data_IF_446926869675
#
_entry.id   IF_446926869675
#
_cell.length_a   1.000
_cell.length_b   1.000
_cell.length_c   1.000
_cell.angle_alpha   90.00
_cell.angle_beta   90.00
_cell.angle_gamma   90.00
#
_symmetry.space_group_name_H-M   'P 1'
#
loop_
_entity.id
_entity.type
_entity.pdbx_description
1 polymer ?
#
# COMPACT_ATOMS: atom_id res chain seq x y z
N UNK A 1 -21.67 66.22 58.57
CA UNK A 1 -21.69 65.49 57.37
C UNK A 1 -20.64 64.34 57.25
N UNK A 2 -22.06 63.28 57.45
CA UNK A 2 -21.30 61.63 58.42
C UNK A 2 -21.32 60.86 57.28
N UNK A 3 -19.96 60.51 56.58
CA UNK A 3 -19.89 60.00 55.56
C UNK A 3 -20.00 58.14 56.43
N UNK A 4 -20.98 57.40 55.98
CA UNK A 4 -21.27 56.44 56.10
C UNK A 4 -20.02 54.91 55.50
N UNK A 5 -19.16 54.58 56.36
CA UNK A 5 -18.23 53.57 55.73
C UNK A 5 -18.74 52.17 55.80
N UNK A 6 -19.57 51.67 54.95
CA UNK A 6 -19.85 50.37 53.96
C UNK A 6 -19.12 49.68 54.45
N UNK A 7 -19.03 48.93 55.50
CA UNK A 7 -18.43 47.42 55.92
C UNK A 7 -18.32 46.48 54.75
N UNK A 8 -17.20 46.56 53.95
CA UNK A 8 -17.16 45.46 52.93
C UNK A 8 -16.65 44.27 53.31
N UNK A 9 -17.98 43.02 52.99
CA UNK A 9 -17.58 42.11 53.87
C UNK A 9 -16.66 41.20 53.19
N UNK A 10 -15.60 40.97 54.05
CA UNK A 10 -14.14 40.54 54.05
C UNK A 10 -14.22 38.83 53.36
N UNK A 11 -15.65 38.33 53.52
CA UNK A 11 -15.95 36.91 52.64
C UNK A 11 -16.42 37.45 51.41
N UNK A 12 -16.58 38.34 50.71
CA UNK A 12 -17.31 38.37 49.67
C UNK A 12 -16.07 37.99 48.40
N UNK A 13 -14.58 37.94 48.71
CA UNK A 13 -13.66 37.30 47.50
C UNK A 13 -13.73 35.91 47.68
N UNK A 14 -14.38 35.34 48.67
CA UNK A 14 -14.21 33.55 48.88
C UNK A 14 -15.48 33.13 48.44
N UNK A 15 -16.64 34.15 48.86
CA UNK A 15 -18.03 33.37 48.11
C UNK A 15 -18.06 33.69 46.44
N UNK A 16 -17.30 34.45 45.98
CA UNK A 16 -17.58 34.71 44.52
C UNK A 16 -16.06 33.36 43.52
N UNK A 17 -15.20 33.28 44.38
CA UNK A 17 -14.42 32.24 44.26
C UNK A 17 -15.26 30.10 44.39
N UNK A 18 -16.11 30.50 44.78
CA UNK A 18 -16.79 29.20 45.57
C UNK A 18 -17.97 29.58 44.34
N UNK A 19 -18.54 30.27 43.90
CA UNK A 19 -19.60 30.75 43.02
C UNK A 19 -19.16 29.93 41.86
N UNK A 20 -17.75 30.46 41.46
CA UNK A 20 -17.26 30.17 39.65
C UNK A 20 -16.64 29.04 40.06
N UNK A 21 -15.87 28.16 41.00
CA UNK A 21 -15.81 26.50 41.13
C UNK A 21 -17.23 25.98 40.74
N UNK A 22 -18.41 26.29 41.59
CA UNK A 22 -19.47 25.74 41.49
C UNK A 22 -19.75 25.53 39.93
N UNK A 23 -19.90 26.80 39.36
CA UNK A 23 -20.96 27.13 37.82
C UNK A 23 -19.64 26.07 36.61
N UNK A 24 -18.03 26.37 37.39
CA UNK A 24 -17.64 25.40 36.47
C UNK A 24 -17.87 23.95 36.40
N UNK A 25 -17.92 23.73 37.80
CA UNK A 25 -18.62 21.95 38.06
C UNK A 25 -19.83 21.33 37.40
N UNK A 26 -21.08 22.63 37.39
CA UNK A 26 -21.90 22.88 37.21
C UNK A 26 -22.19 22.46 35.59
N UNK A 27 -21.00 23.41 34.81
CA UNK A 27 -21.20 23.45 33.40
C UNK A 27 -20.22 22.47 32.81
N UNK A 28 -19.07 21.69 33.48
CA UNK A 28 -18.86 20.71 33.01
C UNK A 28 -19.62 19.10 33.20
N UNK A 29 -20.33 19.05 34.11
CA UNK A 29 -21.52 17.97 34.51
C UNK A 29 -22.26 18.10 33.11
N UNK A 30 -22.90 19.64 32.92
CA UNK A 30 -23.86 19.49 31.82
C UNK A 30 -23.53 19.33 30.50
N UNK A 31 -22.09 19.78 30.74
CA UNK A 31 -21.06 19.85 29.07
C UNK A 31 -21.22 18.22 28.83
N UNK A 32 -20.53 17.03 29.57
CA UNK A 32 -20.68 16.18 29.32
C UNK A 32 -21.72 15.51 29.40
N UNK A 33 -23.03 15.58 29.82
CA UNK A 33 -23.71 15.30 29.76
C UNK A 33 -25.28 15.33 28.97
N UNK A 34 -24.65 16.99 28.21
CA UNK A 34 -25.43 17.29 26.77
C UNK A 34 -24.81 17.22 25.29
N UNK A 35 -23.15 16.79 25.51
CA UNK A 35 -22.21 16.57 24.93
C UNK A 35 -22.55 15.41 24.14
N UNK A 36 -22.77 14.25 24.90
CA UNK A 36 -23.24 12.78 24.56
C UNK A 36 -24.50 12.83 23.22
N UNK A 37 -24.89 13.71 22.98
CA UNK A 37 -26.35 13.86 22.62
C UNK A 37 -26.13 14.96 20.91
N UNK A 38 -25.31 15.74 20.92
CA UNK A 38 -25.75 16.70 20.07
C UNK A 38 -25.04 16.42 18.69
N UNK A 39 -23.88 15.44 18.84
CA UNK A 39 -23.43 14.29 17.31
C UNK A 39 -24.19 13.48 16.51
N UNK A 40 -25.53 13.46 17.13
CA UNK A 40 -26.64 12.52 16.59
C UNK A 40 -27.56 12.65 15.35
N UNK A 41 -27.05 14.06 15.37
CA UNK A 41 -28.20 15.08 14.19
C UNK A 41 -27.76 14.90 12.05
N UNK A 42 -26.64 14.33 12.30
CA UNK A 42 -26.11 14.30 10.57
C UNK A 42 -26.30 12.57 10.23
N UNK A 43 -27.16 12.40 9.92
CA UNK A 43 -27.15 11.43 8.82
C UNK A 43 -27.77 10.22 9.72
N UNK A 44 -29.08 9.82 9.18
CA UNK A 44 -29.49 8.29 9.49
C UNK A 44 -29.13 7.25 9.12
N UNK A 45 -28.21 7.04 7.87
CA UNK A 45 -27.72 6.35 7.40
C UNK A 45 -26.35 5.46 8.05
N UNK A 46 -25.64 6.57 8.06
CA UNK A 46 -24.36 6.19 8.81
C UNK A 46 -24.53 5.77 10.23
N UNK A 47 -25.22 6.36 10.91
CA UNK A 47 -26.20 6.11 12.32
C UNK A 47 -26.49 4.55 12.11
N UNK A 48 -26.80 3.78 11.22
CA UNK A 48 -27.66 2.38 11.37
C UNK A 48 -26.21 1.96 11.36
N UNK A 49 -25.53 1.88 10.58
CA UNK A 49 -23.92 1.12 10.35
C UNK A 49 -23.47 0.99 11.66
N UNK A 50 -23.30 2.24 12.14
CA UNK A 50 -22.47 2.12 13.24
C UNK A 50 -23.37 1.40 14.75
N UNK A 51 -24.25 1.65 14.43
CA UNK A 51 -25.40 0.88 15.74
C UNK A 51 -25.09 -0.59 15.53
N UNK A 52 -25.13 -1.12 14.33
CA UNK A 52 -25.45 -2.25 14.27
C UNK A 52 -24.04 -3.13 14.67
N UNK A 53 -22.56 -2.04 14.31
CA UNK A 53 -21.33 -2.78 14.80
C UNK A 53 -21.30 -2.58 16.24
N UNK A 54 -22.12 -1.82 17.19
CA UNK A 54 -21.98 -1.38 18.43
C UNK A 54 -22.59 -2.88 19.07
N UNK A 55 -24.04 -2.64 18.18
CA UNK A 55 -24.69 -4.19 18.62
C UNK A 55 -24.05 -5.28 18.23
N UNK A 56 -23.41 -5.84 17.31
CA UNK A 56 -22.69 -7.05 17.42
C UNK A 56 -21.43 -6.89 18.36
N UNK A 57 -20.80 -5.91 18.80
CA UNK A 57 -19.61 -5.39 20.17
C UNK A 57 -20.07 -5.98 20.56
N UNK A 58 -21.38 -5.65 21.56
CA UNK A 58 -21.93 -5.64 22.84
C UNK A 58 -22.58 -6.58 23.08
N UNK A 59 -23.36 -7.39 22.30
CA UNK A 59 -24.44 -8.40 22.44
C UNK A 59 -24.12 -9.56 21.49
N UNK A 60 -23.10 -9.66 20.45
CA UNK A 60 -22.96 -11.19 19.27
C UNK A 60 -22.56 -12.32 20.85
N UNK A 61 -22.87 -13.64 20.34
CA UNK A 61 -22.83 -14.79 21.44
C UNK A 61 -21.08 -15.11 21.41
N UNK A 62 -20.60 -14.43 20.16
CA UNK A 62 -19.32 -14.94 20.09
C UNK A 62 -18.29 -13.48 20.01
N UNK A 63 -17.00 -13.40 20.57
CA UNK A 63 -16.24 -12.61 20.61
C UNK A 63 -15.79 -12.03 18.66
N UNK A 64 -16.25 -11.10 17.99
CA UNK A 64 -16.26 -10.75 17.35
C UNK A 64 -15.06 -9.98 16.98
N UNK A 65 -14.10 -9.78 16.31
CA UNK A 65 -12.74 -8.46 15.90
C UNK A 65 -13.64 -7.48 15.11
N UNK A 66 -13.93 -6.35 15.78
CA UNK A 66 -14.62 -5.42 15.02
C UNK A 66 -14.11 -4.94 13.48
N UNK A 67 -12.76 -4.75 13.41
CA UNK A 67 -11.75 -3.91 12.83
C UNK A 67 -12.14 -4.94 11.58
N UNK A 68 -11.64 -6.15 12.11
CA UNK A 68 -11.61 -7.37 11.08
C UNK A 68 -13.39 -6.79 9.98
N UNK A 69 -14.18 -7.25 10.84
CA UNK A 69 -15.54 -7.01 10.11
C UNK A 69 -15.87 -6.39 8.81
N UNK A 70 -15.06 -4.70 9.63
CA UNK A 70 -15.58 -3.85 8.83
C UNK A 70 -14.66 -3.70 7.54
N UNK A 71 -13.16 -4.36 7.79
CA UNK A 71 -12.20 -4.85 6.88
C UNK A 71 -12.71 -5.15 5.50
N UNK A 72 -13.76 -6.42 5.73
CA UNK A 72 -14.95 -7.21 4.88
C UNK A 72 -15.65 -6.80 4.40
N UNK A 73 -16.51 -5.73 4.91
CA UNK A 73 -17.29 -4.81 5.05
C UNK A 73 -17.26 -3.82 3.92
N UNK A 74 -16.04 -3.03 3.53
CA UNK A 74 -16.11 -1.38 3.43
C UNK A 74 -15.76 -1.92 1.85
N UNK A 75 -15.25 -3.08 1.19
CA UNK A 75 -15.45 -3.64 -0.50
C UNK A 75 -16.25 -4.09 -0.80
N UNK A 76 -17.17 -4.64 -0.23
CA UNK A 76 -19.03 -4.37 -0.29
C UNK A 76 -19.67 -3.74 -0.37
N UNK A 77 -19.91 -2.50 0.53
CA UNK A 77 -20.10 -0.92 0.24
C UNK A 77 -19.78 -0.38 -1.01
N UNK A 78 -18.22 -0.77 -1.24
CA UNK A 78 -17.82 -0.07 -2.44
C UNK A 78 -17.97 0.02 -3.58
N UNK A 79 -18.39 -2.02 -3.67
CA UNK A 79 -18.90 -2.55 -4.72
C UNK A 79 -19.95 -2.02 -5.52
N UNK A 80 -20.95 -0.98 -4.31
CA UNK A 80 -22.67 -0.63 -4.94
C UNK A 80 -21.84 0.65 -5.95
N UNK A 81 -21.00 1.36 -5.83
CA UNK A 81 -19.96 2.63 -6.39
C UNK A 81 -19.75 2.13 -8.29
N UNK A 82 -18.72 3.44 -8.12
CA UNK A 82 -18.52 2.90 -9.78
C UNK A 82 -17.07 1.57 -9.51
N UNK A 83 -16.89 1.13 -10.38
CA UNK A 83 -15.42 0.47 -10.59
C UNK A 83 -14.47 0.74 -10.26
N UNK A 84 -14.10 2.21 -10.30
CA UNK A 84 -13.14 2.75 -9.26
C UNK A 84 -12.92 3.50 -8.14
N UNK A 85 -13.95 3.08 -7.59
CA UNK A 85 -14.13 3.18 -5.86
C UNK A 85 -13.78 2.08 -5.46
N UNK A 86 -12.35 1.82 -4.80
CA UNK A 86 -11.42 0.48 -4.46
C UNK A 86 -10.75 0.93 -3.06
N UNK A 87 -11.34 0.33 -2.17
CA UNK A 87 -10.31 -0.05 -0.95
C UNK A 87 -8.95 -0.64 -0.80
N UNK A 88 -8.42 0.18 -0.44
CA UNK A 88 -6.76 -0.64 -0.33
C UNK A 88 -6.65 -0.87 1.30
N UNK A 89 -6.67 -2.08 2.48
CA UNK A 89 -6.31 -1.63 3.30
C UNK A 89 -5.31 -1.48 4.03
N UNK A 90 -4.90 -0.84 5.17
CA UNK A 90 -3.59 -0.23 5.24
C UNK A 90 -2.25 -1.12 5.48
N UNK A 91 -2.65 -2.72 5.56
CA UNK A 91 -1.70 -3.72 5.16
C UNK A 91 -1.07 -4.29 3.81
N UNK A 92 -2.15 -3.26 2.84
CA UNK A 92 -2.11 -3.60 1.57
C UNK A 92 -1.47 -2.70 0.95
N UNK A 93 -1.50 -1.62 1.54
CA UNK A 93 -0.91 -0.34 0.51
C UNK A 93 0.21 -0.47 0.30
N UNK A 94 0.62 -0.86 1.34
CA UNK A 94 2.88 -1.30 0.78
C UNK A 94 2.93 -1.80 -0.52
N UNK A 95 1.94 -3.07 -1.22
CA UNK A 95 2.00 -3.63 -1.75
C UNK A 95 1.18 -3.11 -3.02
N UNK A 96 0.65 -2.49 -3.00
CA UNK A 96 -0.31 -1.44 -3.77
C UNK A 96 0.50 -0.81 -4.55
N UNK A 97 1.29 -0.04 -3.62
CA UNK A 97 1.93 1.09 -3.88
C UNK A 97 3.44 0.96 -4.68
N UNK A 98 4.00 -0.37 -3.92
CA UNK A 98 5.71 -0.72 -4.66
C UNK A 98 5.68 -0.36 -5.92
N UNK A 99 4.88 -1.38 -7.11
CA UNK A 99 4.93 -0.43 -8.85
C UNK A 99 5.24 0.69 -8.88
N UNK A 100 5.01 1.45 -8.31
CA UNK A 100 4.75 3.28 -8.42
C UNK A 100 6.02 3.35 -7.69
N UNK A 101 6.46 3.14 -6.62
CA UNK A 101 7.88 3.70 -5.93
C UNK A 101 9.07 3.37 -7.10
N UNK A 102 9.20 2.40 -7.79
CA UNK A 102 9.86 2.03 -8.90
C UNK A 102 10.87 0.91 -8.04
N UNK A 103 10.61 0.38 -6.90
CA UNK A 103 11.35 -0.81 -6.60
C UNK A 103 10.37 -1.70 -5.65
N UNK A 104 10.47 -2.82 -5.27
CA UNK A 104 9.60 -3.77 -4.15
C UNK A 104 11.05 -4.25 -3.53
N UNK A 105 10.64 -4.84 -2.53
CA UNK A 105 11.56 -5.52 -1.32
C UNK A 105 11.21 -6.97 -1.39
N UNK A 106 11.79 -7.89 -2.18
CA UNK A 106 11.85 -9.46 -2.09
C UNK A 106 12.98 -10.17 -2.57
N UNK A 107 12.34 -11.62 -2.71
CA UNK A 107 13.50 -12.88 -3.49
C UNK A 107 14.15 -11.92 -4.71
N UNK A 108 13.59 -11.36 -5.16
CA UNK A 108 14.71 -10.73 -7.04
C UNK A 108 14.71 -12.19 -8.14
N UNK A 109 13.27 -12.81 -8.14
CA UNK A 109 13.07 -14.06 -8.84
C UNK A 109 11.52 -13.28 -10.12
N UNK A 110 11.26 -13.58 -11.29
CA UNK A 110 10.30 -13.78 -12.04
C UNK A 110 9.85 -15.45 -11.98
N UNK A 111 8.85 -15.59 -12.22
CA UNK A 111 8.28 -16.63 -12.25
C UNK A 111 6.62 -16.92 -12.59
N UNK A 112 6.52 -18.37 -12.76
CA UNK A 112 5.43 -18.83 -13.48
C UNK A 112 4.98 -19.86 -12.66
N UNK A 113 3.61 -20.11 -12.60
CA UNK A 113 3.10 -21.01 -11.82
C UNK A 113 2.52 -22.21 -12.81
N UNK A 114 3.20 -23.68 -12.90
CA UNK A 114 2.64 -24.82 -13.52
C UNK A 114 2.81 -25.73 -12.75
N UNK A 115 1.66 -26.98 -12.93
CA UNK A 115 1.25 -27.80 -12.31
C UNK A 115 1.36 -27.61 -10.69
N UNK A 116 0.82 -26.72 -10.11
CA UNK A 116 0.74 -26.35 -8.94
C UNK A 116 1.59 -26.16 -8.12
N UNK A 117 3.07 -25.36 -9.24
CA UNK A 117 4.10 -25.46 -8.65
C UNK A 117 4.86 -24.26 -9.08
N UNK A 118 5.76 -23.47 -8.48
CA UNK A 118 6.57 -22.29 -9.28
C UNK A 118 7.51 -22.52 -9.57
N UNK A 119 7.96 -22.22 -10.97
CA UNK A 119 8.88 -22.74 -11.75
C UNK A 119 10.08 -20.77 -12.19
N UNK A 120 11.13 -21.13 -11.62
CA UNK A 120 11.39 -19.72 -11.53
C UNK A 120 11.84 -19.47 -13.12
N UNK A 121 11.66 -18.09 -13.69
CA UNK A 121 11.91 -18.10 -15.32
C UNK A 121 13.17 -17.15 -15.26
N UNK A 122 13.17 -16.56 -14.49
CA UNK A 122 14.65 -15.83 -14.51
C UNK A 122 15.04 -15.52 -13.16
N UNK A 123 16.30 -14.93 -12.74
CA UNK A 123 16.75 -14.73 -11.80
C UNK A 123 17.11 -13.11 -11.66
N UNK A 124 16.81 -12.34 -11.42
CA UNK A 124 17.35 -10.56 -11.00
C UNK A 124 18.87 -10.69 -11.30
N UNK A 125 19.47 -10.15 -11.89
CA UNK A 125 21.02 -9.58 -12.17
C UNK A 125 21.33 -9.10 -10.83
N UNK A 126 22.05 -9.64 -10.18
CA UNK A 126 22.85 -8.92 -8.92
C UNK A 126 22.08 -8.95 -7.93
N UNK A 127 20.92 -9.30 -7.99
CA UNK A 127 19.85 -9.26 -7.06
C UNK A 127 19.88 -10.65 -5.85
N UNK A 128 19.26 -10.58 -4.58
CA UNK A 128 19.09 -11.63 -3.91
C UNK A 128 19.27 -12.61 -4.04
N UNK A 129 18.36 -13.30 -4.86
CA UNK A 129 18.20 -14.79 -5.64
C UNK A 129 19.29 -15.12 -6.04
N UNK A 130 20.03 -14.50 -7.29
CA UNK A 130 21.00 -14.77 -7.85
C UNK A 130 22.42 -14.82 -6.68
N UNK A 131 22.69 -13.86 -5.58
CA UNK A 131 23.52 -14.05 -4.84
C UNK A 131 23.31 -15.09 -3.72
N UNK A 132 22.26 -15.65 -3.91
CA UNK A 132 21.88 -16.80 -2.79
C UNK A 132 22.21 -17.75 -3.85
N UNK A 133 22.33 -18.22 -5.06
CA UNK A 133 22.76 -19.33 -5.68
C UNK A 133 21.45 -20.47 -6.68
N UNK A 134 20.12 -19.18 -6.62
CA UNK A 134 19.13 -19.61 -7.36
C UNK A 134 19.42 -19.62 -9.08
N UNK A 135 18.86 -20.26 -9.85
CA UNK A 135 19.28 -20.51 -10.80
C UNK A 135 18.00 -20.53 -12.05
N UNK A 136 17.51 -20.00 -13.08
CA UNK A 136 16.20 -19.75 -13.88
C UNK A 136 16.35 -21.54 -13.98
N UNK A 137 15.19 -22.15 -14.26
CA UNK A 137 14.45 -23.36 -14.18
C UNK A 137 14.36 -24.35 -12.93
N UNK A 138 14.86 -23.33 -11.96
CA UNK A 138 14.31 -24.32 -10.42
C UNK A 138 12.88 -24.41 -10.44
N UNK A 139 12.56 -25.48 -9.42
CA UNK A 139 11.38 -25.47 -9.15
C UNK A 139 11.35 -25.25 -7.76
N UNK A 140 10.12 -24.25 -6.95
CA UNK A 140 10.39 -24.36 -5.89
C UNK A 140 9.08 -25.06 -5.10
N UNK A 141 9.29 -25.93 -4.16
CA UNK A 141 8.88 -26.77 -3.31
C UNK A 141 8.59 -26.20 -2.28
N UNK A 142 9.31 -25.60 -1.19
CA UNK A 142 9.37 -25.14 -0.01
C UNK A 142 9.73 -23.79 0.09
N UNK A 143 9.03 -23.09 1.55
CA UNK A 143 9.51 -21.82 2.06
C UNK A 143 9.34 -21.77 3.33
N UNK A 144 10.31 -21.62 3.70
CA UNK A 144 10.47 -21.46 5.33
C UNK A 144 10.11 -23.05 6.16
N UNK A 145 11.14 -24.20 5.24
CA UNK A 145 10.91 -25.30 6.05
C UNK A 145 9.37 -26.04 5.78
N UNK A 146 8.31 -25.13 4.89
CA UNK A 146 7.38 -25.40 5.06
C UNK A 146 6.62 -26.00 3.10
N UNK A 147 6.08 -26.70 2.88
CA UNK A 147 5.95 -27.46 1.51
C UNK A 147 4.93 -26.40 0.90
N UNK A 148 5.16 -26.05 -0.34
CA UNK A 148 4.47 -24.94 -0.98
C UNK A 148 4.64 -25.70 -2.30
N UNK A 149 3.40 -26.52 -3.05
CA UNK A 149 3.22 -27.25 -3.68
C UNK A 149 1.39 -27.49 -3.59
N UNK A 150 0.88 -27.84 -4.84
CA UNK A 150 -0.53 -28.05 -4.82
C UNK A 150 -1.01 -26.56 -4.93
N UNK A 151 -2.99 -27.09 -4.74
CA UNK A 151 -4.30 -25.53 -4.77
C UNK A 151 -3.56 -24.58 -4.14
N UNK A 152 -2.75 -24.68 -2.89
CA UNK A 152 -2.38 -23.59 -2.30
C UNK A 152 -1.01 -21.89 -2.93
N UNK A 153 -0.73 -22.51 -3.98
CA UNK A 153 0.24 -21.99 -4.97
C UNK A 153 -0.60 -20.95 -5.87
N UNK A 154 -1.12 -19.86 -5.47
CA UNK A 154 -1.48 -18.83 -6.03
C UNK A 154 -0.28 -18.11 -5.97
N UNK A 155 -0.45 -16.83 -6.83
CA UNK A 155 0.13 -15.64 -7.60
C UNK A 155 0.45 -14.62 -6.08
N UNK A 156 -0.96 -14.43 -5.35
CA UNK A 156 -0.76 -13.85 -4.37
C UNK A 156 -0.25 -14.46 -3.44
N UNK A 157 -0.19 -15.70 -2.79
CA UNK A 157 0.42 -16.21 -2.09
C UNK A 157 1.93 -16.07 -1.83
N UNK A 158 2.49 -16.88 -3.62
CA UNK A 158 3.92 -16.62 -4.19
C UNK A 158 4.43 -15.52 -4.02
N UNK A 159 3.58 -14.03 -4.01
CA UNK A 159 3.97 -12.99 -3.85
C UNK A 159 4.13 -12.30 -2.04
N UNK A 160 3.37 -12.87 -1.78
CA UNK A 160 2.99 -13.02 0.15
C UNK A 160 4.40 -13.40 0.89
N UNK A 161 4.93 -14.77 0.49
CA UNK A 161 5.75 -15.64 0.68
C UNK A 161 7.01 -14.94 0.22
N UNK A 162 7.30 -14.86 -0.65
CA UNK A 162 8.43 -14.70 -1.47
C UNK A 162 8.71 -13.18 -1.31
N UNK A 163 8.21 -11.76 -1.20
CA UNK A 163 8.59 -10.49 -0.57
C UNK A 163 8.70 -10.39 0.76
N UNK A 164 8.50 -9.54 1.58
CA UNK A 164 9.05 -9.11 2.90
C UNK A 164 10.10 -7.74 3.19
N UNK A 165 9.82 -7.67 3.92
CA UNK A 165 11.49 -6.17 4.66
C UNK A 165 12.62 -6.68 4.38
N UNK A 166 13.20 -5.91 3.99
CA UNK A 166 14.61 -5.57 3.73
C UNK A 166 15.64 -5.89 4.40
N UNK A 167 16.20 -6.63 3.86
CA UNK A 167 17.21 -7.61 5.41
C UNK A 167 16.79 -8.97 5.36
N UNK A 168 15.49 -9.13 5.61
CA UNK A 168 14.86 -10.41 6.11
C UNK A 168 15.26 -11.64 5.32
N UNK A 169 15.81 -12.66 6.26
CA UNK A 169 15.84 -14.07 5.38
C UNK A 169 14.64 -15.07 5.27
N UNK A 170 14.69 -15.34 4.06
CA UNK A 170 13.71 -16.90 3.72
C UNK A 170 14.16 -18.11 3.27
N UNK A 171 13.78 -19.16 3.55
CA UNK A 171 14.62 -20.30 3.37
C UNK A 171 13.72 -20.40 2.12
N UNK A 172 14.29 -21.02 0.63
CA UNK A 172 13.68 -21.53 -0.29
C UNK A 172 14.25 -22.94 -0.40
N UNK A 173 13.31 -24.04 -0.42
CA UNK A 173 13.75 -25.44 -1.13
C UNK A 173 13.64 -25.22 -2.63
N UNK A 174 14.13 -25.61 -3.48
CA UNK A 174 14.06 -26.17 -4.97
C UNK A 174 14.46 -27.75 -4.88
N UNK A 175 13.74 -27.84 -6.54
CA UNK A 175 14.00 -29.43 -6.60
C UNK A 175 14.56 -28.75 -8.26
N UNK A 176 16.07 -28.85 -8.80
CA UNK A 176 16.88 -28.21 -9.89
C UNK A 176 16.59 -29.99 -10.59
N UNK A 177 16.66 -29.23 -11.82
CA UNK A 177 16.70 -30.14 -13.33
C UNK A 177 17.67 -31.07 -12.93
N UNK A 178 17.22 -32.70 -13.18
CA UNK A 178 18.24 -33.58 -12.87
C UNK A 178 18.61 -34.02 -11.62
N UNK A 179 18.09 -33.48 -11.20
CA UNK A 179 18.18 -33.87 -9.51
C UNK A 179 16.89 -34.20 -8.64
N UNK A 180 16.53 -35.03 -8.24
CA UNK A 180 15.57 -35.81 -7.12
C UNK A 180 15.44 -34.78 -5.83
N UNK A 181 16.81 -34.40 -5.25
CA UNK A 181 16.85 -33.92 -4.25
C UNK A 181 16.26 -32.36 -4.05
N UNK A 182 15.89 -31.74 -2.71
CA UNK A 182 15.32 -30.92 -2.62
C UNK A 182 16.91 -29.96 -2.01
N UNK A 183 16.96 -28.55 -2.51
CA UNK A 183 18.19 -28.15 -1.97
C UNK A 183 17.92 -27.02 -1.33
N UNK A 184 18.03 -26.26 -0.22
CA UNK A 184 17.70 -25.13 0.44
C UNK A 184 18.46 -24.10 0.04
N UNK A 185 18.11 -22.47 -0.35
CA UNK A 185 18.65 -21.61 -0.08
C UNK A 185 18.69 -20.47 0.59
N UNK A 186 19.44 -19.97 1.55
CA UNK A 186 18.89 -19.11 2.40
C UNK A 186 18.50 -17.55 1.84
N UNK A 187 17.85 -16.75 0.92
CA UNK A 187 17.88 -15.97 0.57
C UNK A 187 17.61 -14.76 1.48
N UNK A 188 18.87 -13.38 1.08
CA UNK A 188 18.01 -12.20 2.50
C UNK A 188 17.35 -11.46 1.18
N UNK A 189 16.58 -10.83 1.79
CA UNK A 189 15.51 -10.25 0.88
C UNK A 189 16.08 -8.50 0.80
N UNK A 190 16.23 -7.95 -0.62
CA UNK A 190 16.56 -7.22 -0.93
C UNK A 190 15.51 -6.38 -1.94
N UNK A 191 16.32 -5.10 -2.00
CA UNK A 191 15.01 -3.99 -2.70
C UNK A 191 15.67 -4.41 -3.91
N UNK A 192 14.68 -4.64 -5.20
CA UNK A 192 14.49 -5.07 -6.58
C UNK A 192 13.84 -4.01 -7.29
N UNK A 193 14.86 -3.51 -8.48
CA UNK A 193 14.17 -2.24 -9.19
C UNK A 193 13.23 -3.02 -9.95
N UNK A 194 11.64 -2.24 -10.24
CA UNK A 194 11.10 -2.35 -11.32
C UNK A 194 11.05 -0.98 -12.24
N UNK A 195 11.32 -1.40 -13.51
CA UNK A 195 10.95 -0.54 -14.35
C UNK A 195 9.61 -0.42 -15.11
N UNK A 196 9.76 0.96 -15.16
CA UNK A 196 8.28 1.62 -15.91
C UNK A 196 8.55 1.85 -17.39
N UNK A 197 9.72 1.71 -18.02
CA UNK A 197 9.99 2.23 -19.28
C UNK A 197 10.10 0.66 -19.38
N UNK A 198 9.47 -0.05 -20.32
CA UNK A 198 9.71 -1.86 -20.75
C UNK A 198 10.26 -2.06 -21.83
N UNK A 199 10.19 -1.28 -22.63
CA UNK A 199 10.59 -0.86 -24.07
C UNK A 199 11.39 0.37 -24.18
N UNK A 200 12.43 0.43 -25.79
CA UNK A 200 13.06 1.57 -25.62
C UNK A 200 14.37 0.95 -27.39
N UNK A 201 13.48 1.21 -28.00
CA UNK A 201 14.29 1.16 -29.59
C UNK A 201 13.81 1.94 -30.59
N UNK A 202 14.67 1.98 -31.34
CA UNK A 202 13.89 2.32 -32.83
C UNK A 202 13.35 1.13 -33.85
N UNK A 203 12.13 2.30 -34.46
CA UNK A 203 11.01 1.88 -35.24
C UNK A 203 11.60 1.22 -36.32
N UNK A 204 12.03 2.65 -36.77
CA UNK A 204 12.99 2.62 -38.66
C UNK A 204 13.77 3.84 -38.31
N UNK A 205 14.21 3.87 -39.30
CA UNK A 205 15.67 4.93 -39.41
C UNK A 205 15.36 6.16 -38.56
N UNK A 206 14.04 6.57 -38.79
CA UNK A 206 14.07 8.00 -37.71
C UNK A 206 12.71 8.25 -36.49
N UNK A 207 11.96 6.75 -36.39
CA UNK A 207 11.06 6.78 -35.50
C UNK A 207 11.54 6.02 -34.24
N UNK A 208 12.32 6.93 -33.02
CA UNK A 208 12.28 5.81 -31.63
C UNK A 208 10.35 5.28 -31.55
N UNK A 209 10.47 4.67 -30.53
CA UNK A 209 9.48 3.79 -29.76
C UNK A 209 10.05 3.74 -28.13
N UNK A 210 8.88 4.22 -27.30
CA UNK A 210 8.64 3.83 -26.00
C UNK A 210 7.50 3.34 -25.37
N UNK A 211 8.25 2.29 -24.33
CA UNK A 211 6.57 1.85 -23.99
C UNK A 211 6.68 2.50 -22.47
N UNK A 212 5.52 2.84 -21.83
CA UNK A 212 5.68 3.03 -20.36
C UNK A 212 4.32 2.68 -19.71
N UNK A 213 5.12 1.33 -18.67
CA UNK A 213 3.85 0.58 -18.25
C UNK A 213 2.90 1.07 -16.94
N UNK A 214 3.25 2.41 -16.27
CA UNK A 214 3.04 3.05 -15.42
C UNK A 214 4.00 4.27 -15.15
N UNK A 215 3.20 5.26 -14.20
CA UNK A 215 4.06 6.84 -13.66
C UNK A 215 4.45 6.59 -12.53
N UNK A 216 5.60 6.16 -12.25
CA UNK A 216 5.98 5.64 -10.80
C UNK A 216 6.78 6.82 -10.78
N UNK A 217 7.60 6.65 -9.71
CA UNK A 217 8.67 7.25 -8.82
C UNK A 217 10.04 7.82 -10.08
N UNK A 218 10.38 6.53 -10.65
CA UNK A 218 11.65 6.40 -11.35
C UNK A 218 10.79 6.80 -13.29
N UNK A 219 9.83 6.79 -13.71
CA UNK A 219 9.30 7.11 -14.45
C UNK A 219 10.12 8.03 -15.82
N UNK A 220 9.99 9.14 -14.85
CA UNK A 220 10.30 10.69 -15.33
C UNK A 220 12.08 10.23 -15.83
N UNK A 221 13.06 10.13 -15.02
CA UNK A 221 14.26 9.73 -15.12
C UNK A 221 14.50 8.68 -15.87
N UNK A 222 13.92 7.69 -16.14
CA UNK A 222 14.02 6.25 -17.37
C UNK A 222 13.55 6.81 -18.62
N UNK A 223 12.78 7.91 -18.45
CA UNK A 223 12.65 8.67 -19.94
C UNK A 223 13.53 9.47 -20.19
N UNK A 224 13.43 9.78 -19.69
CA UNK A 224 15.32 11.44 -19.99
C UNK A 224 16.37 10.40 -20.63
N UNK A 225 16.52 9.24 -20.06
CA UNK A 225 18.01 7.96 -20.38
C UNK A 225 17.09 7.47 -21.90
N UNK A 226 15.83 7.02 -22.09
CA UNK A 226 15.40 6.40 -23.43
C UNK A 226 15.34 7.70 -24.30
N UNK A 227 15.00 9.28 -23.84
CA UNK A 227 15.31 9.77 -24.79
C UNK A 227 16.85 10.05 -25.35
N UNK A 228 17.75 10.01 -24.62
CA UNK A 228 19.12 10.69 -25.04
C UNK A 228 19.58 9.17 -26.02
N UNK A 229 19.60 8.11 -25.52
CA UNK A 229 19.46 6.63 -26.41
C UNK A 229 18.77 6.57 -27.64
N UNK A 230 17.78 7.21 -27.46
CA UNK A 230 17.47 7.25 -29.42
C UNK A 230 17.56 8.27 -29.43
N UNK A 231 18.17 9.61 -28.84
CA UNK A 231 18.65 10.70 -29.50
C UNK A 231 19.91 10.40 -30.09
N UNK A 232 21.05 9.38 -29.81
CA UNK A 232 22.20 8.75 -30.01
C UNK A 232 22.53 8.29 -31.56
N UNK A 233 20.58 7.42 -31.56
CA UNK A 233 20.01 6.65 -32.54
C UNK A 233 20.24 7.61 -33.50
N UNK A 234 19.57 9.20 -33.69
CA UNK A 234 18.96 10.01 -34.68
C UNK A 234 17.77 10.18 -34.38
N UNK A 235 16.94 9.71 -34.11
CA UNK A 235 15.31 9.69 -34.07
C UNK A 235 14.76 11.38 -34.34
N UNK A 236 13.77 10.91 -35.19
CA UNK A 236 12.92 12.52 -35.57
C UNK A 236 11.80 12.76 -35.33
N UNK A 237 11.07 11.43 -34.95
CA UNK A 237 9.74 10.99 -34.97
C UNK A 237 9.97 10.21 -33.29
N UNK A 238 9.11 9.98 -32.61
CA UNK A 238 8.51 9.62 -31.09
C UNK A 238 6.92 9.25 -31.04
N UNK A 239 7.41 8.02 -30.96
CA UNK A 239 5.90 6.50 -30.64
C UNK A 239 6.13 6.67 -29.36
N UNK A 240 4.89 7.08 -28.18
CA UNK A 240 4.84 6.69 -26.77
C UNK A 240 3.48 5.61 -26.87
N UNK A 241 3.89 4.50 -26.48
CA UNK A 241 2.99 3.52 -26.02
C UNK A 241 2.46 3.52 -24.73
N UNK A 242 1.47 3.73 -24.29
CA UNK A 242 0.55 3.48 -23.23
C UNK A 242 -0.56 2.63 -23.33
N UNK A 243 -0.36 1.60 -24.10
CA UNK A 243 -1.33 0.74 -23.99
C UNK A 243 -1.04 -0.35 -22.94
N UNK A 244 -2.38 -0.71 -22.17
CA UNK A 244 -1.88 -1.34 -20.59
C UNK A 244 -1.64 -0.46 -19.56
N UNK A 245 -1.43 0.88 -19.46
CA UNK A 245 -0.57 1.36 -18.76
C UNK A 245 -2.00 2.01 -17.65
N UNK A 246 -1.61 1.70 -16.34
CA UNK A 246 -2.31 1.58 -15.37
C UNK A 246 -2.66 3.43 -14.28
N UNK A 247 -1.75 4.21 -15.28
CA UNK A 247 -1.30 5.08 -14.26
C UNK A 247 -0.44 5.39 -13.39
N UNK A 248 -0.64 5.83 -12.34
CA UNK A 248 0.20 6.40 -11.76
C UNK A 248 0.12 7.86 -11.18
N UNK A 249 1.88 8.16 -10.72
CA UNK A 249 1.74 9.63 -9.96
C UNK A 249 1.83 10.60 -11.31
N UNK A 250 0.50 11.93 -10.77
CA UNK A 250 -0.18 12.84 -11.40
C UNK A 250 1.58 14.01 -11.67
N UNK A 251 2.08 13.52 -11.30
CA UNK A 251 3.61 14.26 -11.28
C UNK A 251 4.33 13.99 -11.78
N UNK A 252 5.17 12.62 -12.54
CA UNK A 252 5.62 12.06 -13.49
C UNK A 252 5.02 12.21 -14.65
N UNK A 253 4.01 12.05 -14.61
CA UNK A 253 3.26 12.62 -16.32
C UNK A 253 3.45 14.03 -16.61
N UNK A 254 3.12 15.12 -15.49
CA UNK A 254 3.17 16.37 -15.73
C UNK A 254 4.95 16.46 -16.36
N UNK A 255 5.81 16.08 -15.88
CA UNK A 255 7.42 16.45 -15.80
C UNK A 255 7.75 15.77 -17.38
N UNK A 256 6.54 14.60 -17.32
CA UNK A 256 7.13 13.93 -19.35
C UNK A 256 6.19 14.66 -20.22
N UNK A 257 5.70 15.11 -20.28
CA UNK A 257 4.74 15.86 -20.99
C UNK A 257 5.38 17.22 -20.82
N UNK A 258 5.99 18.10 -19.95
CA UNK A 258 6.62 19.19 -20.23
C UNK A 258 7.82 19.00 -21.26
N UNK A 259 8.75 17.85 -21.55
CA UNK A 259 9.60 17.35 -22.49
C UNK A 259 9.03 17.78 -23.82
N UNK A 260 7.72 17.93 -23.89
CA UNK A 260 6.78 18.16 -25.41
C UNK A 260 6.38 19.09 -25.49
N UNK A 261 5.89 20.40 -24.44
CA UNK A 261 5.03 21.24 -24.44
C UNK A 261 5.82 22.35 -24.07
N UNK A 262 5.56 23.45 -24.51
CA UNK A 262 6.23 25.21 -24.37
C UNK A 262 5.73 25.32 -22.95
#
# INVERSE_FOLDING_TARGET
MNINKKKTNRFMPIIMAVCVVIGIMIGSFFSNHFSGNRLNIINSGSNRLNNLLHIIDDQYVDAVNIDSLVDKAIPLILSELDPHSVYISAKDVAAATDDLKGSFCGVGIEFVIRDDTIHVQNVIQNGPAEKAGLLAGDKIVAVDGKPFVGKIVTNEEAMHRLKGQKDTKVKIGVVRYGSKKVQTFTVTRGEIPTKSITATYMLDDKTGYIRIKNFGENTYPEMLIALAKLSQEGFKNLCIDLRDNSGGYLTAAINMANEFLP
#
